data_IF_927855669013
#
_entry.id   IF_927855669013
#
_cell.length_a   1.000
_cell.length_b   1.000
_cell.length_c   1.000
_cell.angle_alpha   90.00
_cell.angle_beta   90.00
_cell.angle_gamma   90.00
#
_symmetry.space_group_name_H-M   'P 1'
#
loop_
_entity.id
_entity.type
_entity.pdbx_description
1 polymer ?
#
# COMPACT_ATOMS: atom_id res chain seq x y z
N UNK A 1 26.22 17.85 2.56
CA UNK A 1 25.15 18.19 2.61
C UNK A 1 24.45 17.26 3.50
N UNK A 2 23.92 17.81 4.62
CA UNK A 2 23.07 17.13 5.91
C UNK A 2 21.99 16.10 4.80
N UNK A 3 21.92 15.09 5.44
CA UNK A 3 20.81 14.14 4.93
C UNK A 3 19.52 14.33 5.55
N UNK A 4 18.81 15.20 5.05
CA UNK A 4 17.54 15.65 5.40
C UNK A 4 16.35 14.39 5.84
N UNK A 5 16.20 14.65 6.91
CA UNK A 5 15.42 12.99 7.25
C UNK A 5 13.54 13.92 7.33
N UNK A 6 13.07 13.45 7.20
CA UNK A 6 11.44 13.51 7.06
C UNK A 6 10.88 12.55 8.06
N UNK A 7 10.83 12.80 9.14
CA UNK A 7 10.21 11.62 10.20
C UNK A 7 8.77 12.53 10.98
N UNK A 8 7.33 12.18 10.77
CA UNK A 8 6.58 12.42 11.12
C UNK A 8 6.11 11.45 12.25
N UNK A 9 5.58 12.50 13.70
CA UNK A 9 4.70 12.28 14.81
C UNK A 9 3.29 12.01 15.08
N UNK A 10 3.43 10.66 15.73
CA UNK A 10 1.69 10.12 16.07
C UNK A 10 0.90 11.43 16.37
N UNK A 11 0.22 11.92 16.39
CA UNK A 11 -1.17 12.91 16.51
C UNK A 11 -1.28 12.66 18.21
N UNK A 12 -1.83 11.03 18.58
CA UNK A 12 -1.80 10.58 19.64
C UNK A 12 -1.29 10.16 20.38
N UNK A 13 -0.28 9.60 20.16
CA UNK A 13 1.20 9.06 20.56
C UNK A 13 2.34 9.53 20.95
N UNK A 14 2.42 10.92 20.72
CA UNK A 14 3.72 11.78 19.76
C UNK A 14 4.94 10.83 19.62
N UNK A 15 4.87 9.63 19.26
CA UNK A 15 5.87 8.46 18.21
C UNK A 15 6.46 9.25 17.11
N UNK A 16 7.62 9.00 17.02
CA UNK A 16 8.15 9.03 15.72
C UNK A 16 8.09 7.97 15.07
N UNK A 17 7.14 8.49 13.63
CA UNK A 17 7.42 6.93 12.87
C UNK A 17 9.25 6.07 12.36
N UNK A 18 8.18 4.71 12.83
CA UNK A 18 9.83 4.03 12.19
C UNK A 18 10.17 3.91 10.69
N UNK A 19 11.30 3.83 10.46
CA UNK A 19 11.67 3.52 9.28
C UNK A 19 11.32 2.68 8.85
N UNK A 20 10.67 2.54 7.68
CA UNK A 20 9.77 1.47 6.51
C UNK A 20 11.16 0.23 6.66
N UNK A 21 11.05 -1.46 7.11
CA UNK A 21 11.92 -2.13 6.94
C UNK A 21 11.00 -3.12 5.82
N UNK A 22 12.19 -3.69 5.08
CA UNK A 22 11.68 -4.90 4.05
C UNK A 22 11.66 -6.46 5.66
N UNK A 23 10.72 -6.33 5.92
CA UNK A 23 10.37 -7.93 7.26
C UNK A 23 10.74 -9.14 6.31
N UNK A 24 10.04 -9.13 5.33
CA UNK A 24 10.15 -10.19 4.56
C UNK A 24 10.92 -10.30 3.10
N UNK A 25 11.51 -11.50 3.19
CA UNK A 25 12.33 -11.96 2.28
C UNK A 25 11.53 -12.16 0.84
N UNK A 26 10.46 -12.62 1.08
CA UNK A 26 9.22 -13.13 0.14
C UNK A 26 8.69 -12.36 -0.79
N UNK A 27 9.04 -10.82 -0.45
CA UNK A 27 8.29 -9.85 -1.11
C UNK A 27 9.70 -9.12 -1.99
N UNK A 28 9.40 -8.34 -3.38
CA UNK A 28 10.25 -8.11 -3.93
C UNK A 28 10.19 -6.16 -3.80
N UNK A 29 9.13 -5.80 -3.42
CA UNK A 29 9.09 -4.29 -3.16
C UNK A 29 8.44 -4.63 -1.60
N UNK A 30 8.70 -3.81 -0.78
CA UNK A 30 8.26 -2.72 0.28
C UNK A 30 7.80 -0.90 -0.02
N UNK A 31 6.47 -0.36 0.68
CA UNK A 31 6.23 0.07 0.74
C UNK A 31 5.37 1.07 1.79
N UNK A 32 5.01 2.84 1.34
CA UNK A 32 4.28 2.85 2.54
C UNK A 32 2.61 2.38 1.48
N UNK A 33 1.25 2.54 1.98
CA UNK A 33 0.30 2.69 1.91
C UNK A 33 -0.36 4.01 1.45
N UNK A 34 -1.89 4.20 0.67
CA UNK A 34 -1.69 5.36 -0.10
C UNK A 34 -2.74 6.09 1.21
N UNK A 35 -2.92 5.64 2.51
CA UNK A 35 -3.65 6.38 3.80
C UNK A 35 -1.94 7.84 4.12
N UNK A 36 -0.74 7.14 3.92
CA UNK A 36 0.08 7.54 4.05
C UNK A 36 0.50 8.43 3.49
N UNK A 37 0.39 8.48 1.83
CA UNK A 37 0.79 9.14 0.90
C UNK A 37 -0.18 9.92 0.08
N UNK A 38 -1.15 10.62 -0.36
CA UNK A 38 -1.77 11.08 -0.85
C UNK A 38 -1.06 12.11 -2.08
N UNK A 39 -1.77 11.89 -3.64
CA UNK A 39 -1.05 12.60 -4.59
C UNK A 39 -1.85 13.54 -5.22
N UNK A 40 -0.88 14.73 -5.55
CA UNK A 40 -2.16 15.93 -6.18
C UNK A 40 -1.41 16.00 -7.12
N UNK A 41 -2.29 16.98 -8.65
CA UNK A 41 -1.86 17.48 -9.54
C UNK A 41 -1.58 19.05 -9.28
N UNK A 42 -1.33 19.32 -7.80
CA UNK A 42 -0.54 20.48 -7.82
C UNK A 42 0.84 21.07 -7.91
N UNK A 43 0.92 21.87 -8.90
CA UNK A 43 2.28 22.20 -9.70
C UNK A 43 3.21 22.60 -8.46
N UNK A 44 3.03 23.89 -7.69
CA UNK A 44 3.81 24.25 -6.53
C UNK A 44 3.09 25.06 -5.43
N UNK A 45 1.56 25.89 -6.31
CA UNK A 45 0.78 26.13 -5.29
C UNK A 45 0.04 25.08 -4.17
N UNK A 46 0.40 24.96 -3.43
CA UNK A 46 -0.30 23.67 -2.41
C UNK A 46 -1.38 24.14 -1.71
N UNK A 47 -2.45 23.69 -1.12
CA UNK A 47 -3.60 24.37 -0.09
C UNK A 47 -2.95 24.50 0.78
N UNK A 48 -2.86 25.05 2.17
CA UNK A 48 -2.71 25.20 3.71
C UNK A 48 -2.39 23.55 4.08
N UNK A 49 -1.58 23.13 5.01
CA UNK A 49 -1.99 22.43 5.70
C UNK A 49 -2.92 21.58 6.03
N UNK A 50 -3.38 23.14 6.86
CA UNK A 50 -4.79 22.57 7.76
C UNK A 50 -6.29 22.63 6.98
N UNK A 51 -6.13 22.74 5.55
CA UNK A 51 -7.51 22.75 4.66
C UNK A 51 -7.78 21.14 4.20
N UNK A 52 -9.09 21.15 5.02
CA UNK A 52 -9.39 19.65 4.84
C UNK A 52 -10.31 19.38 3.40
N UNK A 53 -10.40 20.27 2.67
CA UNK A 53 -10.59 19.47 0.63
C UNK A 53 -9.56 20.01 -0.01
N UNK A 54 -8.82 18.98 -0.57
CA UNK A 54 -8.08 19.36 -1.83
C UNK A 54 -8.33 17.94 -2.65
N UNK A 55 -8.10 18.80 -4.12
CA UNK A 55 -8.26 17.83 -4.91
C UNK A 55 -6.89 16.66 -5.03
N UNK A 56 -7.76 15.27 -4.86
CA UNK A 56 -6.15 14.44 -5.10
C UNK A 56 -6.33 13.73 -6.67
N UNK A 57 -5.31 13.47 -7.00
CA UNK A 57 -5.22 13.03 -8.33
C UNK A 57 -5.76 11.70 -8.41
N UNK A 58 -6.41 11.90 -9.46
CA UNK A 58 -7.02 10.57 -10.26
C UNK A 58 -6.44 9.69 -11.34
N UNK A 59 -5.09 10.32 -11.56
CA UNK A 59 -4.32 9.52 -12.71
C UNK A 59 -3.41 8.94 -12.16
N UNK A 60 -2.60 7.73 -12.68
CA UNK A 60 -2.09 7.15 -12.00
C UNK A 60 -0.23 8.10 -12.29
N UNK A 61 0.53 8.11 -11.29
CA UNK A 61 1.75 8.71 -11.79
C UNK A 61 2.48 8.22 -12.98
N UNK A 62 3.45 8.85 -13.80
CA UNK A 62 3.89 8.30 -14.99
C UNK A 62 5.69 8.69 -14.29
N UNK A 63 6.41 7.52 -14.67
CA UNK A 63 8.02 7.40 -14.81
C UNK A 63 8.35 8.81 -14.99
N UNK A 64 9.43 9.29 -14.70
CA UNK A 64 10.01 10.49 -14.68
C UNK A 64 9.40 11.98 -14.29
N UNK A 65 7.69 12.22 -14.14
CA UNK A 65 7.23 13.28 -13.61
C UNK A 65 7.71 13.60 -12.37
N UNK A 66 7.63 14.99 -11.75
CA UNK A 66 7.57 15.47 -10.40
C UNK A 66 6.16 15.86 -10.23
N UNK A 67 5.48 15.21 -8.71
CA UNK A 67 4.40 15.20 -8.39
C UNK A 67 4.49 15.95 -7.23
N UNK A 68 3.46 16.64 -6.57
CA UNK A 68 3.01 17.07 -5.20
C UNK A 68 2.34 16.18 -4.67
N UNK A 69 2.53 15.61 -3.52
CA UNK A 69 1.98 14.77 -2.53
C UNK A 69 1.91 14.94 -1.03
N UNK A 70 1.05 14.97 -0.50
CA UNK A 70 0.59 15.24 0.98
C UNK A 70 1.00 13.70 1.89
N UNK A 71 2.06 13.95 2.70
CA UNK A 71 2.22 12.59 3.80
C UNK A 71 1.65 13.09 4.84
N UNK A 72 1.02 11.43 5.51
CA UNK A 72 0.42 11.68 6.77
C UNK A 72 1.77 10.71 7.86
N UNK A 73 1.22 10.99 9.35
CA UNK A 73 1.95 9.89 9.70
C UNK A 73 1.16 8.97 9.71
N UNK A 74 2.31 7.42 9.15
CA UNK A 74 3.64 7.14 9.71
C UNK A 74 4.38 7.68 8.29
N UNK A 75 5.07 8.33 8.42
CA UNK A 75 6.46 8.29 7.39
C UNK A 75 7.59 8.53 7.93
N UNK A 76 8.51 8.21 7.67
CA UNK A 76 9.87 8.20 7.59
C UNK A 76 10.60 7.81 6.77
N UNK A 77 11.37 9.19 6.03
CA UNK A 77 12.01 9.01 4.75
C UNK A 77 13.29 9.94 4.73
N UNK A 78 14.24 9.67 4.01
CA UNK A 78 15.25 10.66 4.17
C UNK A 78 15.15 11.14 2.60
N UNK A 79 15.26 12.97 2.29
CA UNK A 79 15.51 13.28 1.45
C UNK A 79 16.23 12.94 -0.13
N UNK A 80 15.97 12.59 -1.05
CA UNK A 80 16.55 12.16 -2.12
C UNK A 80 17.30 10.21 -1.98
N UNK A 81 16.42 9.66 -0.78
CA UNK A 81 16.63 8.73 -1.06
C UNK A 81 14.85 7.64 -1.80
N UNK A 82 15.16 6.50 -3.08
CA UNK A 82 14.16 6.05 -3.56
C UNK A 82 13.46 5.28 -2.17
N UNK A 83 12.36 5.41 -2.39
CA UNK A 83 11.27 4.52 -1.82
C UNK A 83 9.43 4.37 -2.70
N UNK A 84 9.50 3.39 -2.04
CA UNK A 84 8.31 2.71 -3.06
C UNK A 84 6.85 3.18 -1.83
N UNK A 85 5.84 3.37 -2.68
CA UNK A 85 4.72 3.47 -2.51
C UNK A 85 3.41 2.31 -3.04
N UNK A 86 2.36 2.24 -2.65
CA UNK A 86 1.22 1.72 -3.70
C UNK A 86 0.57 3.46 -3.76
N UNK A 87 0.09 3.41 -4.66
CA UNK A 87 -1.23 3.96 -5.43
C UNK A 87 -2.04 3.55 -6.24
N UNK A 88 -3.65 3.92 -5.08
CA UNK A 88 -4.59 3.12 -5.44
C UNK A 88 -5.73 4.36 -6.11
N UNK A 89 -6.38 4.13 -6.98
CA UNK A 89 -6.92 5.07 -7.50
C UNK A 89 -8.36 5.54 -6.82
N UNK A 90 -9.18 6.84 -6.70
CA UNK A 90 -9.79 7.60 -6.02
C UNK A 90 -10.52 6.84 -4.82
N UNK A 91 -11.71 5.78 -6.10
CA UNK A 91 -12.68 5.18 -5.61
C UNK A 91 -12.26 3.79 -4.69
N UNK A 92 -10.97 3.54 -4.54
CA UNK A 92 -10.53 2.64 -3.86
C UNK A 92 -9.73 2.86 -2.54
N UNK A 93 -9.39 3.85 -2.84
CA UNK A 93 -8.43 4.86 -1.96
C UNK A 93 -9.70 5.04 -0.78
N UNK A 94 -10.97 5.35 -1.09
CA UNK A 94 -11.90 6.11 0.03
C UNK A 94 -13.12 4.71 0.21
N UNK A 95 -13.23 4.08 -0.31
CA UNK A 95 -14.09 2.48 -0.42
C UNK A 95 -13.77 1.44 -0.45
N UNK A 96 -12.23 1.13 -0.82
CA UNK A 96 -11.52 0.00 -0.21
C UNK A 96 -12.21 -0.72 -1.63
N UNK A 97 -11.19 -1.83 -1.91
CA UNK A 97 -11.23 -2.57 -3.45
C UNK A 97 -12.00 -3.50 -3.67
N UNK A 98 -13.28 -3.89 -1.99
CA UNK A 98 -14.24 -4.21 -1.52
C UNK A 98 -15.44 -3.90 -2.70
N UNK A 99 -15.60 -2.35 -2.48
CA UNK A 99 -16.74 -1.48 -3.01
C UNK A 99 -16.24 -1.33 -4.78
N UNK A 100 -14.47 -1.20 -5.14
CA UNK A 100 -14.24 -0.91 -6.64
C UNK A 100 -13.53 -1.61 -6.97
N UNK A 101 -13.48 -3.33 -7.08
CA UNK A 101 -12.45 -4.37 -7.36
C UNK A 101 -12.03 -4.26 -8.88
N UNK A 102 -12.61 -3.04 -9.23
CA UNK A 102 -12.04 -3.22 -10.93
C UNK A 102 -10.93 -2.05 -10.99
N UNK A 103 -10.62 -1.28 -9.92
CA UNK A 103 -9.58 -0.31 -9.82
C UNK A 103 -8.29 -1.10 -9.32
N UNK A 104 -8.07 -2.53 -8.85
CA UNK A 104 -6.97 -3.12 -8.43
C UNK A 104 -6.01 -3.23 -9.98
N UNK A 105 -6.86 -3.40 -11.01
CA UNK A 105 -6.08 -3.28 -12.56
C UNK A 105 -5.40 -2.41 -12.68
N UNK A 106 -5.75 -0.93 -12.19
CA UNK A 106 -5.13 0.43 -12.35
C UNK A 106 -4.49 0.48 -10.89
N UNK A 107 -4.48 -0.34 -9.80
CA UNK A 107 -3.43 0.01 -8.74
C UNK A 107 -1.40 -0.38 -8.96
N UNK A 108 -0.78 0.76 -8.45
CA UNK A 108 0.38 0.35 -8.83
C UNK A 108 1.29 0.43 -7.69
N UNK A 109 3.03 0.22 -7.93
CA UNK A 109 3.38 0.56 -6.79
C UNK A 109 4.30 1.30 -7.54
N UNK A 110 4.78 2.82 -6.95
CA UNK A 110 5.24 3.55 -7.34
C UNK A 110 6.78 3.67 -6.73
N UNK A 111 7.75 3.71 -7.20
CA UNK A 111 9.23 4.13 -6.82
C UNK A 111 9.12 5.43 -7.21
N UNK A 112 9.44 6.41 -5.65
CA UNK A 112 9.36 7.86 -6.06
C UNK A 112 11.25 8.31 -4.81
N UNK A 113 10.88 9.66 -5.07
CA UNK A 113 12.40 10.11 -4.29
C UNK A 113 11.89 11.18 -3.89
N UNK A 114 12.02 12.04 -2.64
CA UNK A 114 11.66 13.28 -2.45
C UNK A 114 12.57 14.40 -2.95
N UNK A 115 12.24 15.13 -3.92
CA UNK A 115 13.05 16.26 -4.58
C UNK A 115 13.37 16.89 -3.70
N UNK A 116 12.22 17.81 -3.29
CA UNK A 116 11.88 19.07 -1.94
C UNK A 116 10.89 18.88 -1.32
N UNK A 117 10.82 19.79 -0.38
CA UNK A 117 9.91 19.83 1.15
C UNK A 117 9.21 20.74 0.51
N UNK A 118 7.94 21.17 0.30
CA UNK A 118 7.41 22.57 0.15
C UNK A 118 6.63 22.90 1.40
N UNK A 119 6.03 22.14 1.96
CA UNK A 119 5.54 22.26 3.56
C UNK A 119 5.81 21.47 4.68
N UNK A 120 5.73 21.58 6.04
CA UNK A 120 5.59 20.97 6.62
C UNK A 120 5.13 21.13 7.77
N UNK A 121 4.95 20.21 8.81
CA UNK A 121 4.66 20.49 10.21
C UNK A 121 5.08 18.90 10.76
N UNK A 122 4.20 18.99 12.27
CA UNK A 122 4.92 17.65 13.22
C UNK A 122 4.16 16.55 12.58
N UNK A 123 2.83 16.43 11.51
CA UNK A 123 2.19 15.47 11.58
C UNK A 123 1.64 15.14 10.00
N UNK A 124 1.90 16.06 9.18
CA UNK A 124 1.54 16.23 7.79
C UNK A 124 2.71 17.26 6.88
N UNK A 125 3.28 16.56 5.68
CA UNK A 125 3.64 17.68 4.95
C UNK A 125 3.43 17.62 3.42
N UNK A 126 3.25 18.37 2.83
CA UNK A 126 3.20 18.98 1.80
C UNK A 126 4.56 18.43 0.76
N UNK A 127 5.02 17.35 -0.09
CA UNK A 127 6.74 17.04 -0.11
C UNK A 127 6.14 17.25 -2.22
N UNK A 128 6.84 17.44 -2.92
CA UNK A 128 7.58 17.38 -4.52
C UNK A 128 8.40 15.48 -4.43
N UNK A 129 8.29 14.84 -4.96
CA UNK A 129 8.72 13.77 -5.22
C UNK A 129 8.86 13.88 -6.85
N UNK A 130 9.63 12.96 -7.26
CA UNK A 130 9.97 12.47 -8.50
C UNK A 130 9.78 11.40 -8.61
N UNK A 131 8.91 10.74 -9.46
CA UNK A 131 8.45 9.57 -9.76
C UNK A 131 9.58 8.80 -10.81
N UNK A 132 10.34 8.14 -10.25
CA UNK A 132 11.77 7.44 -10.69
C UNK A 132 11.07 6.09 -11.43
N UNK A 133 10.37 4.95 -10.82
CA UNK A 133 9.40 3.65 -11.64
C UNK A 133 8.27 3.58 -11.17
N UNK A 134 7.42 3.10 -12.05
CA UNK A 134 6.05 2.65 -11.72
C UNK A 134 5.83 1.01 -12.27
N UNK A 135 5.43 0.27 -11.08
CA UNK A 135 4.99 -1.04 -11.09
C UNK A 135 3.26 -1.37 -11.74
N UNK A 136 2.63 -1.87 -12.64
CA UNK A 136 1.27 -1.95 -12.00
C UNK A 136 0.96 -3.44 -11.36
N UNK A 137 -0.10 -3.59 -10.80
CA UNK A 137 -0.16 -5.08 -9.77
C UNK A 137 -0.30 -6.17 -10.93
N UNK A 138 -0.91 -5.97 -11.71
CA UNK A 138 -1.77 -6.95 -12.85
C UNK A 138 -0.26 -7.57 -13.49
N UNK A 139 0.90 -6.38 -13.55
CA UNK A 139 2.27 -7.33 -14.31
C UNK A 139 3.17 -7.76 -13.51
N UNK A 140 2.92 -7.76 -12.11
CA UNK A 140 3.58 -8.09 -11.04
C UNK A 140 4.10 -10.12 -11.21
N UNK A 141 2.33 -10.46 -12.05
CA UNK A 141 2.59 -12.17 -12.65
C UNK A 141 3.94 -12.53 -13.09
N UNK A 142 4.15 -11.51 -14.16
CA UNK A 142 4.91 -11.27 -15.21
C UNK A 142 6.64 -11.10 -14.81
N UNK A 143 6.65 -9.76 -14.01
CA UNK A 143 7.44 -8.83 -14.03
C UNK A 143 8.48 -9.70 -12.63
N UNK A 144 7.98 -10.38 -11.67
CA UNK A 144 8.79 -10.97 -10.87
C UNK A 144 8.46 -12.83 -10.61
N UNK A 145 9.52 -13.42 -9.79
CA UNK A 145 9.79 -14.74 -10.18
C UNK A 145 8.91 -15.46 -8.93
N UNK A 146 8.20 -16.20 -9.39
CA UNK A 146 7.48 -17.11 -8.57
C UNK A 146 7.69 -17.57 -7.54
N UNK A 147 7.44 -17.25 -6.29
CA UNK A 147 8.23 -17.62 -5.04
C UNK A 147 7.13 -18.75 -4.11
N UNK A 148 7.74 -19.35 -4.17
CA UNK A 148 6.57 -20.99 -2.98
C UNK A 148 6.20 -19.97 -1.60
N UNK A 149 4.81 -19.51 -1.69
CA UNK A 149 4.86 -19.19 0.06
C UNK A 149 4.59 -19.89 0.78
N UNK A 150 5.66 -21.33 1.03
CA UNK A 150 5.17 -22.35 2.00
C UNK A 150 5.14 -22.30 3.57
N UNK A 151 4.99 -20.91 3.82
CA UNK A 151 5.75 -20.55 5.45
C UNK A 151 4.33 -19.40 5.63
N UNK A 152 3.58 -19.96 6.62
CA UNK A 152 2.91 -19.13 7.66
C UNK A 152 2.21 -17.75 6.81
N UNK A 153 1.79 -17.08 6.34
CA UNK A 153 1.58 -15.95 6.02
C UNK A 153 -0.41 -16.20 5.58
N UNK A 154 -0.76 -17.20 5.19
CA UNK A 154 -2.16 -17.20 5.68
C UNK A 154 -2.27 -17.92 7.21
N UNK A 155 -1.63 -17.93 8.20
CA UNK A 155 -2.01 -18.29 9.17
C UNK A 155 -1.76 -16.55 9.90
N UNK A 156 -1.32 -15.60 9.42
CA UNK A 156 -1.32 -14.72 9.91
C UNK A 156 -3.50 -13.70 9.19
N UNK A 157 -3.46 -14.41 8.32
CA UNK A 157 -5.07 -14.53 7.98
C UNK A 157 -6.02 -14.91 8.73
N UNK A 158 -5.46 -16.44 9.04
CA UNK A 158 -6.22 -17.53 10.00
C UNK A 158 -6.60 -16.48 11.25
N UNK A 159 -5.45 -16.09 12.01
CA UNK A 159 -5.05 -15.60 13.31
C UNK A 159 -6.23 -14.48 13.21
N UNK A 160 -7.37 -13.62 12.61
CA UNK A 160 -8.69 -13.15 12.67
C UNK A 160 -9.60 -14.08 12.35
N UNK A 161 -10.44 -13.89 13.10
CA UNK A 161 -11.65 -14.98 13.47
C UNK A 161 -12.55 -14.68 11.92
N UNK A 162 -12.09 -13.63 11.16
CA UNK A 162 -13.07 -13.65 10.08
C UNK A 162 -12.54 -12.72 9.09
N UNK A 163 -12.20 -14.09 7.94
CA UNK A 163 -11.70 -12.97 6.82
C UNK A 163 -12.64 -12.69 5.66
N UNK A 164 -12.90 -11.50 5.29
CA UNK A 164 -14.07 -10.93 4.05
C UNK A 164 -13.46 -11.59 3.06
N UNK A 165 -13.70 -12.07 2.17
CA UNK A 165 -13.56 -12.24 0.64
C UNK A 165 -14.13 -11.73 -0.69
N UNK A 166 -13.57 -10.79 -1.10
CA UNK A 166 -14.15 -10.48 -2.20
C UNK A 166 -13.77 -11.24 -3.80
N UNK A 167 -14.98 -11.51 -4.07
CA UNK A 167 -14.60 -12.63 -5.55
C UNK A 167 -14.47 -11.51 -6.81
N UNK A 168 -13.24 -10.81 -8.06
CA UNK A 168 -13.44 -10.02 -8.92
C UNK A 168 -13.13 -10.88 -9.98
N UNK A 169 -13.75 -11.43 -10.87
CA UNK A 169 -13.16 -12.20 -11.97
C UNK A 169 -12.12 -12.93 -11.56
N UNK A 170 -10.77 -12.93 -12.41
CA UNK A 170 -9.64 -13.81 -11.94
C UNK A 170 -8.96 -13.28 -10.48
N UNK A 171 -9.76 -11.90 -9.30
CA UNK A 171 -9.03 -11.83 -8.82
C UNK A 171 -9.48 -11.65 -7.25
N UNK A 172 -9.04 -11.80 -6.30
CA UNK A 172 -9.28 -12.15 -4.79
C UNK A 172 -8.70 -11.46 -4.24
N UNK A 173 -9.51 -10.45 -3.60
CA UNK A 173 -9.35 -9.77 -2.58
C UNK A 173 -9.57 -10.55 -0.95
N UNK A 174 -8.59 -10.05 -0.32
CA UNK A 174 -9.05 -10.76 1.17
C UNK A 174 -8.51 -10.01 2.10
N UNK A 175 -9.63 -9.19 3.20
CA UNK A 175 -9.56 -8.38 3.97
C UNK A 175 -9.80 -9.11 5.42
N UNK A 176 -8.99 -9.11 6.45
CA UNK A 176 -8.63 -9.80 7.60
C UNK A 176 -8.47 -8.65 8.42
N UNK A 177 -9.54 -8.43 9.40
CA UNK A 177 -9.02 -6.96 10.50
C UNK A 177 -9.31 -7.92 12.44
N UNK A 178 -8.82 -7.19 12.92
CA UNK A 178 -9.88 -7.51 14.33
C UNK A 178 -10.15 -6.54 14.55
N UNK A 179 -11.94 -7.10 15.07
CA UNK A 179 -12.62 -6.05 15.23
C UNK A 179 -12.54 -4.76 16.48
N UNK A 180 -11.82 -3.38 15.80
CA UNK A 180 -11.08 -2.74 16.79
C UNK A 180 -10.12 -2.17 15.96
N UNK A 181 -9.29 -1.30 16.31
CA UNK A 181 -8.01 -0.35 15.57
C UNK A 181 -6.87 -1.11 16.31
N UNK A 182 -6.80 -2.39 15.87
CA UNK A 182 -5.75 -3.33 16.16
C UNK A 182 -4.91 -4.14 15.45
N UNK A 183 -5.87 -3.63 14.09
CA UNK A 183 -4.44 -3.75 12.61
C UNK A 183 -5.55 -4.82 11.46
N UNK A 184 -5.36 -4.29 10.28
CA UNK A 184 -5.98 -4.91 9.16
C UNK A 184 -4.94 -5.12 8.04
N UNK A 185 -5.19 -7.02 8.16
CA UNK A 185 -4.16 -7.44 6.90
C UNK A 185 -5.11 -7.14 5.57
N UNK A 186 -4.50 -7.15 4.62
CA UNK A 186 -5.27 -7.31 3.59
C UNK A 186 -4.41 -7.80 2.41
N UNK A 187 -4.92 -8.88 1.06
CA UNK A 187 -3.63 -9.17 0.13
C UNK A 187 -4.59 -9.75 -0.98
N UNK A 188 -4.34 -9.00 -2.00
CA UNK A 188 -4.86 -9.36 -3.44
C UNK A 188 -4.11 -10.30 -4.14
N UNK A 189 -5.11 -11.68 -4.01
CA UNK A 189 -4.71 -12.56 -4.96
C UNK A 189 -5.05 -12.54 -6.14
N UNK A 190 -4.15 -13.00 -7.18
CA UNK A 190 -4.95 -13.63 -8.90
C UNK A 190 -4.59 -15.13 -8.87
N UNK A 191 -6.00 -15.49 -9.77
CA UNK A 191 -6.17 -16.53 -9.93
C UNK A 191 -5.55 -16.96 -11.30
N UNK A 192 -4.67 -17.71 -11.71
CA UNK A 192 -4.00 -17.96 -13.28
C UNK A 192 -3.53 -19.65 -13.49
N UNK A 193 -4.07 -20.44 -14.20
CA UNK A 193 -4.25 -21.36 -14.76
C UNK A 193 -4.80 -22.41 -13.68
N UNK A 194 -5.58 -21.90 -12.02
CA UNK A 194 -6.40 -22.44 -11.45
C UNK A 194 -4.88 -22.59 -9.84
N UNK A 195 -4.13 -21.87 -9.97
CA UNK A 195 -2.96 -21.43 -9.03
C UNK A 195 -3.47 -20.07 -8.20
N UNK A 196 -3.31 -19.56 -7.34
CA UNK A 196 -3.36 -18.77 -6.76
C UNK A 196 -2.25 -17.77 -6.25
N UNK A 197 -1.87 -16.89 -6.65
CA UNK A 197 -0.98 -15.75 -6.75
C UNK A 197 -1.11 -14.54 -5.87
N UNK A 198 -0.82 -14.60 -4.81
CA UNK A 198 -0.53 -13.31 -3.83
C UNK A 198 0.52 -12.34 -4.50
N UNK A 199 -0.16 -11.28 -5.23
CA UNK A 199 0.22 -10.28 -5.60
C UNK A 199 0.93 -8.98 -4.90
N UNK A 200 -0.29 -8.63 -3.67
CA UNK A 200 0.50 -7.51 -3.06
C UNK A 200 -0.72 -7.98 -1.04
N UNK A 201 0.75 -7.58 -0.68
CA UNK A 201 -0.19 -7.42 0.81
C UNK A 201 0.01 -6.59 1.65
N UNK A 202 -0.91 -5.64 2.04
CA UNK A 202 -1.17 -4.53 2.92
C UNK A 202 -0.97 -5.09 4.43
N UNK A 203 -0.09 -4.42 5.30
CA UNK A 203 -0.49 -4.59 7.04
C UNK A 203 -0.33 -3.34 7.29
N UNK A 204 -1.59 -2.98 8.12
CA UNK A 204 -2.19 -1.43 8.75
C UNK A 204 -2.47 -1.95 9.95
N UNK A 205 -1.74 -1.13 11.00
CA UNK A 205 -1.67 -1.14 12.12
C UNK A 205 -1.68 0.82 12.65
N UNK A 206 -1.60 0.96 13.88
CA UNK A 206 -1.71 2.39 15.02
C UNK A 206 -0.20 2.64 13.98
N UNK A 207 0.75 1.98 14.32
CA UNK A 207 2.31 2.67 13.62
C UNK A 207 2.73 2.44 12.64
N UNK A 208 2.19 1.44 11.59
CA UNK A 208 2.66 0.55 10.64
C UNK A 208 1.38 0.55 9.29
N UNK A 209 1.85 0.89 8.57
CA UNK A 209 1.10 1.17 6.81
C UNK A 209 1.78 0.62 5.94
N UNK A 210 2.04 -0.38 6.06
CA UNK A 210 3.29 -1.18 5.16
C UNK A 210 2.40 -1.71 3.91
N UNK A 211 2.79 -1.69 2.55
CA UNK A 211 2.53 -2.79 1.60
C UNK A 211 3.63 -3.08 1.00
N UNK A 212 3.42 -4.51 0.75
CA UNK A 212 4.64 -4.99 0.20
C UNK A 212 3.43 -6.16 -1.04
N UNK A 213 5.06 -5.68 -2.04
CA UNK A 213 4.77 -6.73 -3.55
C UNK A 213 5.16 -7.60 -4.14
N UNK A 214 4.91 -8.36 -4.65
CA UNK A 214 5.93 -9.59 -4.84
C UNK A 214 4.90 -10.84 -5.83
N UNK A 215 5.45 -12.06 -6.42
CA UNK A 215 4.43 -12.67 -6.76
C UNK A 215 5.05 -13.89 -6.42
N UNK A 216 4.21 -14.94 -4.81
CA UNK A 216 4.02 -15.53 -4.14
C UNK A 216 2.68 -16.22 -4.42
N UNK A 217 3.18 -18.17 -4.45
CA UNK A 217 2.33 -19.14 -5.34
C UNK A 217 1.77 -19.61 -3.36
N UNK A 218 0.46 -19.21 -3.92
CA UNK A 218 -0.12 -19.49 -2.16
C UNK A 218 -0.98 -21.64 -2.54
N UNK A 219 -0.52 -22.01 -1.49
CA UNK A 219 -1.53 -23.30 -1.41
C UNK A 219 -2.54 -23.41 -1.83
N UNK A 220 -3.23 -24.35 -2.98
CA UNK A 220 -4.68 -24.32 -3.32
C UNK A 220 -5.44 -24.55 -1.93
N UNK A 221 -5.51 -25.74 -1.05
CA UNK A 221 -5.99 -26.37 -0.68
C UNK A 221 -6.47 -25.05 0.95
N UNK A 222 -4.97 -24.48 1.21
CA UNK A 222 -5.43 -23.50 2.13
C UNK A 222 -6.48 -22.26 1.47
N UNK A 223 -6.24 -21.77 0.56
CA UNK A 223 -6.92 -20.98 0.14
C UNK A 223 -8.32 -21.03 0.01
N UNK A 224 -9.22 -22.77 -0.49
CA UNK A 224 -10.28 -23.06 -0.12
C UNK A 224 -10.53 -23.52 0.96
N UNK A 225 -10.03 -23.90 1.50
CA UNK A 225 -10.00 -23.78 3.60
C UNK A 225 -10.32 -22.45 4.02
N UNK A 226 -9.64 -21.42 3.24
CA UNK A 226 -10.13 -19.84 4.13
C UNK A 226 -10.69 -19.28 3.24
N UNK A 227 -11.07 -19.29 2.22
CA UNK A 227 -12.61 -19.43 0.91
C UNK A 227 -14.36 -19.77 1.51
N UNK A 228 -14.10 -21.12 2.05
CA UNK A 228 -14.65 -22.19 3.17
C UNK A 228 -15.45 -21.23 4.41
N UNK A 229 -14.23 -21.04 4.95
CA UNK A 229 -14.80 -20.68 6.08
C UNK A 229 -15.03 -18.81 6.11
N UNK A 230 -15.01 -18.04 5.03
CA UNK A 230 -15.52 -16.71 4.90
C UNK A 230 -16.80 -16.92 4.18
N UNK A 231 -17.41 -18.25 3.11
CA UNK A 231 -18.58 -18.33 2.82
C UNK A 231 -19.58 -19.52 4.15
N UNK A 232 -19.16 -19.51 5.43
CA UNK A 232 -19.94 -20.58 6.14
C UNK A 232 -21.14 -19.42 6.78
N UNK A 233 -21.08 -18.06 6.21
CA UNK A 233 -21.93 -16.99 7.15
C UNK A 233 -23.36 -16.63 5.91
#
# INVERSE_FOLDING_TARGET
MGEEVIALTCRTCRQLSEPIKMESKFFDIVGFENDVMEWSDFATEVPPLDDPYWVRSERPPVQGQARTVKVYHPFHMQMGKPFWMLYTPLSSSLNGWDSHPEEIEQSCFVQCSIERVIERNEWQAWLQVKVLEVRMIHDFAHDFPVRKGDDGYLDDFRMFRKPSICHYRDWLFISAGAEGDLGVLWGIVKQIEGRYHLLAFGDWGFHKNNVFGGNILLPTQSMEELIGQAEQD
#
